data_IF_141280325363
#
_entry.id   IF_141280325363
#
_cell.length_a   1.000
_cell.length_b   1.000
_cell.length_c   1.000
_cell.angle_alpha   90.00
_cell.angle_beta   90.00
_cell.angle_gamma   90.00
#
_symmetry.space_group_name_H-M   'P 1'
#
loop_
_entity.id
_entity.type
_entity.pdbx_description
1 polymer ?
#
# COMPACT_ATOMS: atom_id res chain seq x y z
N UNK A 1 -20.40 8.43 -12.17
CA UNK A 1 -19.68 7.17 -12.32
C UNK A 1 -19.65 6.43 -11.02
N UNK A 2 -20.23 4.91 -10.93
CA UNK A 2 -19.67 4.22 -9.43
C UNK A 2 -18.90 3.40 -9.91
N UNK A 3 -16.99 3.59 -9.11
CA UNK A 3 -16.36 3.05 -9.00
C UNK A 3 -16.46 1.29 -8.78
N UNK A 4 -17.17 1.36 -7.77
CA UNK A 4 -17.87 0.28 -7.01
C UNK A 4 -18.26 -0.83 -8.19
N UNK A 5 -19.17 -0.16 -8.73
CA UNK A 5 -19.92 -1.36 -9.66
C UNK A 5 -18.89 -1.48 -11.28
N UNK A 6 -18.33 -0.35 -11.49
CA UNK A 6 -17.04 -0.49 -12.88
C UNK A 6 -16.33 -1.86 -12.04
N UNK A 7 -15.18 -1.90 -10.93
CA UNK A 7 -14.66 -2.84 -9.73
C UNK A 7 -15.55 -4.27 -10.20
N UNK A 8 -16.62 -3.89 -10.04
CA UNK A 8 -17.79 -5.55 -9.85
C UNK A 8 -17.83 -6.28 -11.36
N UNK A 9 -18.00 -5.35 -11.93
CA UNK A 9 -18.07 -5.76 -14.13
C UNK A 9 -16.64 -6.38 -14.36
N UNK A 10 -15.55 -6.02 -13.44
CA UNK A 10 -14.05 -5.85 -14.18
C UNK A 10 -13.68 -7.19 -13.28
N UNK A 11 -14.02 -7.72 -12.02
CA UNK A 11 -14.19 -8.86 -11.37
C UNK A 11 -14.61 -9.82 -11.71
N UNK A 12 -16.53 -10.15 -12.27
CA UNK A 12 -16.32 -10.84 -13.28
C UNK A 12 -16.19 -10.90 -14.39
N UNK A 13 -15.71 -10.04 -15.03
CA UNK A 13 -14.40 -10.82 -16.36
C UNK A 13 -13.42 -12.02 -15.72
N UNK A 14 -12.44 -11.41 -14.88
CA UNK A 14 -11.93 -12.47 -13.99
C UNK A 14 -12.38 -13.80 -13.29
N UNK A 15 -13.34 -13.83 -12.61
CA UNK A 15 -13.98 -15.22 -12.42
C UNK A 15 -14.70 -15.35 -13.56
N UNK A 16 -15.02 -15.38 -15.14
CA UNK A 16 -15.59 -15.61 -16.08
C UNK A 16 -14.28 -16.66 -16.52
N UNK A 17 -12.89 -16.34 -16.07
CA UNK A 17 -11.74 -17.15 -16.96
C UNK A 17 -11.00 -17.33 -15.65
N UNK A 18 -11.44 -17.85 -14.68
CA UNK A 18 -11.28 -18.84 -13.65
C UNK A 18 -10.43 -17.90 -12.81
N UNK A 19 -10.21 -17.26 -12.75
CA UNK A 19 -9.53 -16.24 -11.82
C UNK A 19 -9.99 -14.81 -10.36
N UNK A 20 -9.55 -14.49 -9.82
CA UNK A 20 -10.15 -14.01 -8.62
C UNK A 20 -9.87 -12.59 -8.78
N UNK A 21 -10.64 -11.46 -8.40
CA UNK A 21 -9.89 -10.10 -8.38
C UNK A 21 -10.49 -9.59 -7.19
N UNK A 22 -9.99 -8.63 -6.43
CA UNK A 22 -10.15 -8.10 -4.81
C UNK A 22 -9.56 -6.63 -5.46
N UNK A 23 -10.29 -5.51 -4.68
CA UNK A 23 -9.78 -4.42 -3.97
C UNK A 23 -8.44 -4.84 -3.13
N UNK A 24 -7.66 -3.52 -3.13
CA UNK A 24 -7.15 -4.11 -1.48
C UNK A 24 -6.32 -3.10 -1.37
N UNK A 25 -5.28 -2.48 -0.52
CA UNK A 25 -4.51 -1.18 0.18
C UNK A 25 -5.72 -0.18 0.75
N UNK A 26 -5.04 1.19 0.17
CA UNK A 26 -5.58 2.74 0.21
C UNK A 26 -7.27 2.17 -0.41
N UNK A 27 -7.59 1.46 -1.76
CA UNK A 27 -8.76 2.11 -1.90
C UNK A 27 -9.63 0.98 -1.01
N UNK A 28 -9.57 0.00 -0.26
CA UNK A 28 -10.55 -0.84 0.86
C UNK A 28 -10.34 0.07 2.10
N UNK A 29 -9.26 0.80 2.28
CA UNK A 29 -9.34 1.92 3.48
C UNK A 29 -10.02 3.05 3.35
N UNK A 30 -10.21 3.75 2.24
CA UNK A 30 -10.61 5.12 2.07
C UNK A 30 -11.96 4.60 1.63
N UNK A 31 -12.66 3.62 1.11
CA UNK A 31 -13.64 2.80 1.09
C UNK A 31 -14.52 2.16 2.50
N UNK A 32 -13.91 2.24 3.40
CA UNK A 32 -13.89 1.90 4.51
C UNK A 32 -14.44 3.43 5.66
N UNK A 33 -13.26 4.12 5.02
CA UNK A 33 -13.72 5.54 5.97
C UNK A 33 -14.47 6.48 4.75
N UNK A 34 -15.16 6.18 3.89
CA UNK A 34 -16.12 6.68 3.19
C UNK A 34 -15.71 7.93 2.28
N UNK A 35 -14.60 7.78 1.71
CA UNK A 35 -13.21 8.29 1.04
C UNK A 35 -13.67 8.56 -0.23
N UNK A 36 -13.89 9.47 -0.87
CA UNK A 36 -13.65 9.53 -2.37
C UNK A 36 -12.89 8.22 -2.80
N UNK A 37 -12.59 7.24 -3.81
CA UNK A 37 -11.97 6.46 -4.55
C UNK A 37 -10.95 7.24 -5.47
N UNK A 38 -9.53 7.23 -5.74
CA UNK A 38 -9.01 7.74 -7.02
C UNK A 38 -9.09 6.40 -7.88
N UNK A 39 -7.46 6.13 -8.08
CA UNK A 39 -7.08 4.92 -8.56
C UNK A 39 -7.24 3.67 -7.93
N UNK A 40 -7.52 2.54 -8.66
CA UNK A 40 -8.27 1.21 -7.71
C UNK A 40 -7.35 0.71 -7.48
N UNK A 41 -6.78 0.68 -6.58
CA UNK A 41 -5.93 -0.79 -6.74
C UNK A 41 -5.99 -2.34 -6.35
N UNK A 42 -6.01 -3.01 -6.95
CA UNK A 42 -6.33 -4.27 -7.02
C UNK A 42 -5.66 -5.49 -7.25
N UNK A 43 -5.85 -6.62 -6.36
CA UNK A 43 -4.72 -7.87 -6.55
C UNK A 43 -5.35 -9.35 -7.46
N UNK A 44 -4.99 -9.71 -7.98
CA UNK A 44 -5.49 -11.48 -8.52
C UNK A 44 -4.80 -12.40 -8.61
N UNK A 45 -5.22 -13.60 -8.41
CA UNK A 45 -4.09 -14.80 -8.32
C UNK A 45 -4.32 -15.13 -9.46
N UNK A 46 -4.37 -14.89 -10.80
CA UNK A 46 -3.99 -14.64 -12.01
C UNK A 46 -2.65 -13.70 -11.79
N UNK A 47 -1.72 -14.93 -13.00
CA UNK A 47 -0.22 -14.32 -13.16
C UNK A 47 -0.65 -12.79 -14.46
N UNK A 48 0.36 -12.24 -14.44
CA UNK A 48 0.16 -11.28 -15.61
C UNK A 48 0.14 -11.72 -17.31
N UNK A 49 0.76 -12.65 -17.71
CA UNK A 49 0.42 -14.26 -18.49
C UNK A 49 -0.47 -14.27 -18.79
N UNK A 50 -1.87 -14.94 -17.55
CA UNK A 50 -2.88 -15.07 -17.48
C UNK A 50 -3.63 -13.87 -18.05
N UNK A 51 -3.50 -12.98 -17.21
CA UNK A 51 -4.38 -11.48 -17.55
C UNK A 51 -4.44 -11.00 -18.81
N UNK A 52 -3.14 -11.02 -19.60
CA UNK A 52 -3.04 -10.27 -20.47
C UNK A 52 -3.66 -11.25 -21.83
N UNK A 53 -4.25 -12.66 -21.22
CA UNK A 53 -4.99 -13.58 -22.64
C UNK A 53 -6.08 -13.28 -22.71
N UNK A 54 -7.04 -12.06 -21.39
CA UNK A 54 -8.60 -12.09 -21.41
C UNK A 54 -8.53 -10.52 -21.70
N UNK A 55 -7.74 -9.56 -20.59
CA UNK A 55 -7.55 -8.74 -20.85
C UNK A 55 -7.10 -7.74 -21.58
N UNK A 56 -7.79 -6.30 -22.84
CA UNK A 56 -6.82 -6.28 -23.73
C UNK A 56 -6.22 -5.01 -23.11
N UNK A 57 -5.76 -3.80 -24.03
CA UNK A 57 -5.54 -2.49 -23.95
C UNK A 57 -4.70 -2.97 -21.70
N UNK A 58 -3.75 -3.06 -21.59
CA UNK A 58 -3.08 -3.13 -20.77
C UNK A 58 -2.10 -2.72 -20.97
N UNK A 59 -1.57 -1.76 -20.15
CA UNK A 59 -0.09 -1.37 -19.71
C UNK A 59 1.13 -2.34 -18.49
N UNK A 60 2.06 -3.16 -19.77
CA UNK A 60 2.89 -4.34 -19.49
C UNK A 60 3.94 -3.48 -18.38
N UNK A 61 4.47 -2.76 -18.18
CA UNK A 61 5.70 -1.96 -18.38
C UNK A 61 6.21 -2.32 -16.95
N UNK A 62 5.76 -3.06 -15.74
CA UNK A 62 5.91 -3.57 -14.73
C UNK A 62 5.02 -4.88 -14.61
N UNK A 63 4.97 -6.06 -15.71
CA UNK A 63 4.74 -6.79 -15.76
C UNK A 63 5.78 -8.17 -14.88
N UNK A 64 6.64 -7.89 -15.34
CA UNK A 64 7.82 -8.78 -14.63
C UNK A 64 7.94 -8.85 -13.15
N UNK A 65 7.45 -7.61 -12.15
CA UNK A 65 7.29 -7.28 -10.95
C UNK A 65 5.48 -7.72 -10.92
N UNK A 66 5.06 -8.51 -11.54
CA UNK A 66 3.38 -8.86 -11.19
C UNK A 66 2.52 -7.90 -11.40
N UNK A 67 3.22 -6.01 -11.74
CA UNK A 67 1.88 -5.74 -11.79
C UNK A 67 1.83 -4.61 -13.33
N UNK A 68 0.56 -4.67 -13.35
CA UNK A 68 -0.08 -4.23 -14.42
C UNK A 68 -1.31 -3.21 -14.51
N UNK A 69 -1.29 -2.37 -15.43
CA UNK A 69 -2.34 -0.78 -15.02
C UNK A 69 -3.24 -1.19 -16.72
N UNK A 70 -4.58 -0.83 -15.86
CA UNK A 70 -5.24 -1.30 -17.30
C UNK A 70 -6.58 -0.10 -16.98
N UNK A 71 -6.55 0.63 -17.81
CA UNK A 71 -7.71 1.65 -17.87
C UNK A 71 -8.99 1.12 -18.71
N UNK A 72 -10.48 1.33 -18.12
CA UNK A 72 -11.44 0.80 -18.82
C UNK A 72 -11.93 1.88 -19.33
N UNK A 73 -13.38 1.36 -20.48
CA UNK A 73 -14.09 2.36 -21.02
C UNK A 73 -14.42 3.60 -20.81
N UNK A 74 -14.40 3.74 -19.50
CA UNK A 74 -15.21 4.64 -18.44
C UNK A 74 -13.72 5.36 -18.19
N UNK A 75 -12.55 5.35 -18.41
CA UNK A 75 -11.51 6.27 -18.38
C UNK A 75 -11.24 5.88 -16.66
N UNK A 76 -11.78 5.00 -15.87
CA UNK A 76 -11.23 4.66 -14.39
C UNK A 76 -9.93 3.81 -14.78
N UNK A 77 -9.13 3.85 -13.68
CA UNK A 77 -7.74 3.32 -13.67
C UNK A 77 -7.84 1.69 -12.82
N UNK A 78 -7.34 1.08 -12.86
CA UNK A 78 -7.31 0.29 -11.98
C UNK A 78 -5.38 -0.44 -12.09
N UNK A 79 -4.62 -0.38 -10.90
CA UNK A 79 -3.18 -1.36 -10.56
C UNK A 79 -3.61 -2.35 -10.46
N UNK A 80 -3.19 -3.15 -11.40
CA UNK A 80 -4.10 -5.15 -11.11
C UNK A 80 -2.66 -5.60 -10.64
N UNK A 81 -2.30 -6.24 -9.73
CA UNK A 81 -0.95 -7.04 -8.95
C UNK A 81 -1.17 -8.38 -8.54
N UNK A 82 -0.46 -9.19 -9.45
CA UNK A 82 -0.74 -10.29 -9.11
C UNK A 82 -0.11 -10.68 -7.44
N UNK A 83 -1.15 -11.70 -7.17
CA UNK A 83 -0.48 -12.05 -5.09
C UNK A 83 1.35 -12.15 -5.41
N UNK A 84 1.76 -12.04 -4.34
CA UNK A 84 2.88 -12.69 -4.54
C UNK A 84 3.75 -12.57 -3.02
N UNK A 85 4.44 -13.58 -3.11
CA UNK A 85 5.40 -13.63 -1.48
C UNK A 85 6.84 -12.64 -2.34
N UNK A 86 7.43 -11.96 -1.19
CA UNK A 86 8.82 -11.56 -1.50
C UNK A 86 9.70 -11.94 -0.39
N UNK A 87 10.82 -12.09 -0.98
CA UNK A 87 11.93 -12.38 -0.09
C UNK A 87 13.21 -11.45 -0.70
N UNK A 88 14.65 -12.03 0.64
CA UNK A 88 15.67 -11.36 0.06
C UNK A 88 16.13 -9.94 -0.19
N UNK A 89 15.52 -9.09 0.64
CA UNK A 89 15.63 -7.41 0.32
C UNK A 89 17.20 -7.26 -0.14
N UNK A 90 17.81 -6.63 -1.26
CA UNK A 90 19.04 -6.91 -1.89
C UNK A 90 19.49 -5.06 -1.71
N UNK A 91 18.90 -4.07 -1.97
CA UNK A 91 19.06 -2.72 -1.59
C UNK A 91 17.97 -2.05 -0.54
N UNK A 92 17.65 -2.85 -0.13
CA UNK A 92 16.68 -1.91 1.40
C UNK A 92 15.18 -1.15 0.64
N UNK A 93 14.72 -2.25 -0.55
CA UNK A 93 13.60 -1.85 -0.95
C UNK A 93 13.14 -2.79 -2.54
N UNK A 94 14.06 -3.38 -2.91
CA UNK A 94 13.44 -4.52 -4.40
C UNK A 94 13.97 -5.61 -3.67
N UNK A 95 12.91 -6.39 -3.47
CA UNK A 95 13.05 -7.93 -3.58
C UNK A 95 13.53 -8.83 -4.28
N UNK A 96 14.83 -9.47 -4.13
CA UNK A 96 15.52 -10.56 -4.88
C UNK A 96 14.63 -11.47 -5.68
N UNK A 97 13.28 -11.94 -4.83
CA UNK A 97 12.86 -12.72 -5.48
C UNK A 97 11.30 -12.66 -5.23
N UNK A 98 10.57 -13.13 -6.19
CA UNK A 98 9.22 -12.48 -6.37
C UNK A 98 8.67 -13.95 -6.97
N UNK A 99 7.95 -14.40 -5.69
CA UNK A 99 6.97 -15.83 -6.20
C UNK A 99 5.47 -15.57 -6.14
N UNK A 100 4.61 -15.65 -7.13
CA UNK A 100 3.48 -15.39 -7.67
C UNK A 100 2.48 -16.49 -6.71
N UNK A 101 1.83 -16.67 -5.88
CA UNK A 101 0.76 -16.79 -5.19
C UNK A 101 -0.55 -16.88 -5.55
N UNK A 102 -1.21 -17.95 -5.29
CA UNK A 102 -3.07 -17.72 -4.95
C UNK A 102 -3.48 -17.29 -3.70
N UNK A 103 -3.20 -17.41 -2.85
CA UNK A 103 -3.50 -17.35 -1.04
C UNK A 103 -3.38 -15.89 -1.30
N UNK A 104 -4.50 -15.19 -0.37
CA UNK A 104 -4.29 -13.90 -0.26
C UNK A 104 -3.35 -13.65 1.78
N UNK A 105 -3.43 -14.89 1.92
CA UNK A 105 -2.70 -15.27 3.38
C UNK A 105 -1.11 -14.98 3.11
N UNK A 106 -0.67 -15.21 2.08
CA UNK A 106 0.85 -15.01 1.42
C UNK A 106 1.00 -13.83 1.14
N UNK A 107 0.24 -13.05 0.38
CA UNK A 107 0.51 -11.84 0.11
C UNK A 107 -0.13 -10.73 1.23
N UNK A 108 -0.34 -10.62 1.94
CA UNK A 108 -0.89 -9.58 2.94
C UNK A 108 0.42 -9.74 3.81
N UNK A 109 1.48 -10.77 4.31
CA UNK A 109 2.51 -10.57 5.06
C UNK A 109 3.61 -9.26 4.05
N UNK A 110 4.01 -9.68 3.19
CA UNK A 110 4.68 -8.39 2.14
C UNK A 110 4.26 -6.90 2.34
N UNK A 111 3.21 -6.89 2.67
CA UNK A 111 2.17 -5.36 2.99
C UNK A 111 2.68 -4.47 4.33
N UNK A 112 2.55 -3.43 4.53
CA UNK A 112 3.23 -2.16 4.77
C UNK A 112 2.45 -2.19 6.29
N UNK A 113 1.32 -1.78 6.39
CA UNK A 113 0.63 -1.74 7.64
C UNK A 113 -0.42 -2.39 7.31
N UNK A 114 -1.32 -2.91 8.87
CA UNK A 114 -2.53 -3.47 8.92
C UNK A 114 -3.56 -2.95 8.14
N UNK A 115 -3.63 -1.52 8.00
CA UNK A 115 -4.71 -0.88 7.17
C UNK A 115 -4.95 -0.84 5.79
N UNK A 116 -3.67 -1.06 5.18
CA UNK A 116 -3.34 -1.05 3.99
C UNK A 116 -3.21 -2.47 3.88
N UNK A 117 -3.88 -3.75 4.59
CA UNK A 117 -3.62 -5.42 4.24
C UNK A 117 -5.08 -5.90 4.28
N UNK A 118 -5.94 -4.91 3.91
CA UNK A 118 -7.15 -5.32 3.55
C UNK A 118 -7.59 -5.70 2.40
N UNK A 119 -8.68 -6.69 1.86
CA UNK A 119 -9.15 -7.08 0.91
C UNK A 119 -10.44 -6.76 0.92
N UNK A 120 -11.19 -6.55 -0.38
CA UNK A 120 -12.20 -6.72 -1.01
C UNK A 120 -12.69 -6.94 -2.13
N UNK A 121 -13.90 -8.27 -1.85
CA UNK A 121 -14.46 -9.18 -2.83
C UNK A 121 -15.12 -8.74 -3.70
N UNK A 122 -15.77 -9.23 -4.46
CA UNK A 122 -16.63 -8.33 -5.32
C UNK A 122 -17.83 -8.13 -4.67
N UNK A 123 -18.79 -8.57 -3.52
CA UNK A 123 -20.09 -8.73 -3.36
C UNK A 123 -19.59 -8.18 -2.18
N UNK A 124 -18.23 -6.95 -1.98
CA UNK A 124 -17.93 -6.41 -1.17
C UNK A 124 -17.67 -6.66 0.25
N UNK A 125 -17.39 -8.13 0.72
CA UNK A 125 -16.75 -8.25 1.48
C UNK A 125 -15.58 -8.32 2.03
N UNK A 126 -15.45 -7.61 3.41
CA UNK A 126 -14.10 -7.57 3.27
C UNK A 126 -13.12 -9.24 4.79
N UNK A 127 -12.08 -9.02 4.24
CA UNK A 127 -11.17 -10.09 3.94
C UNK A 127 -9.89 -9.39 4.54
N UNK A 128 -9.71 -9.55 6.03
CA UNK A 128 -8.84 -9.41 7.15
C UNK A 128 -8.22 -10.27 7.53
N UNK A 129 -6.89 -10.85 7.50
CA UNK A 129 -6.10 -11.44 8.02
C UNK A 129 -5.11 -10.83 9.72
N UNK A 130 -4.87 -9.21 9.93
CA UNK A 130 -4.44 -8.85 10.57
C UNK A 130 -5.00 -7.70 11.24
N UNK A 131 -6.15 -7.82 11.36
CA UNK A 131 -6.94 -6.74 12.39
C UNK A 131 -7.19 -5.11 11.68
N UNK A 132 -7.09 -4.96 10.49
CA UNK A 132 -6.70 -3.88 9.81
C UNK A 132 -7.97 -3.32 10.18
N UNK A 133 -9.37 -3.74 10.06
CA UNK A 133 -10.59 -3.05 10.04
C UNK A 133 -10.59 -2.38 11.68
N UNK A 134 -10.05 -2.86 12.57
CA UNK A 134 -10.02 -2.93 13.60
C UNK A 134 -9.29 -1.59 14.47
N UNK A 135 -7.68 -1.81 14.06
CA UNK A 135 -6.67 -0.93 13.96
C UNK A 135 -7.23 0.34 13.25
N UNK A 136 -7.56 -0.07 12.38
CA UNK A 136 -8.44 1.66 11.62
C UNK A 136 -9.47 2.37 12.41
N UNK A 137 -10.41 1.47 13.09
CA UNK A 137 -11.38 1.88 13.79
C UNK A 137 -10.69 2.91 15.04
N UNK A 138 -9.75 1.73 15.91
CA UNK A 138 -9.22 2.47 16.94
C UNK A 138 -8.03 3.42 16.82
N UNK A 139 -7.64 4.11 15.52
CA UNK A 139 -7.03 4.99 14.87
C UNK A 139 -5.66 4.57 15.41
N UNK A 140 -5.21 3.48 15.19
CA UNK A 140 -3.75 2.95 15.10
C UNK A 140 -3.12 2.75 13.84
N UNK A 141 -2.05 2.70 13.61
CA UNK A 141 -0.90 2.80 12.63
C UNK A 141 -0.28 1.60 13.31
N UNK A 142 -0.25 0.25 12.79
CA UNK A 142 0.31 -0.64 13.46
C UNK A 142 0.90 -0.86 11.99
N UNK A 143 2.58 -2.06 12.15
CA UNK A 143 3.14 -2.68 11.01
C UNK A 143 2.49 -4.77 10.74
N UNK A 144 2.78 -4.81 9.48
CA UNK A 144 2.88 -6.18 9.41
C UNK A 144 4.11 -6.77 9.90
N UNK A 145 4.20 -7.78 10.79
CA UNK A 145 5.82 -8.51 11.13
C UNK A 145 6.36 -7.50 12.42
N UNK A 146 7.44 -7.89 12.63
CA UNK A 146 8.33 -7.17 13.44
C UNK A 146 8.83 -5.82 12.66
N UNK A 147 8.46 -4.92 13.32
CA UNK A 147 8.53 -3.52 12.85
C UNK A 147 10.22 -2.97 13.07
N UNK A 148 11.19 -3.64 13.50
CA UNK A 148 12.71 -3.48 13.30
C UNK A 148 13.41 -4.27 12.08
N UNK A 149 12.59 -5.78 11.88
CA UNK A 149 13.18 -6.62 10.32
C UNK A 149 12.58 -5.69 9.24
N UNK A 150 11.41 -5.03 9.38
CA UNK A 150 10.76 -4.24 8.35
C UNK A 150 11.01 -3.24 7.73
N UNK A 151 11.61 -2.89 8.79
CA UNK A 151 11.74 -1.19 8.34
C UNK A 151 13.72 -1.32 8.11
N UNK A 152 14.21 -2.46 8.09
CA UNK A 152 15.34 -2.56 7.44
C UNK A 152 15.08 -3.23 6.07
N UNK A 153 14.49 -3.95 5.58
CA UNK A 153 13.89 -4.29 4.78
C UNK A 153 13.52 -3.00 3.64
N UNK A 154 12.82 -2.08 4.39
CA UNK A 154 12.56 -1.30 3.27
C UNK A 154 11.94 0.31 4.23
N UNK A 155 13.14 1.25 4.31
CA UNK A 155 13.12 2.37 4.93
C UNK A 155 12.52 3.64 4.76
N UNK A 156 12.32 3.06 3.82
CA UNK A 156 10.70 4.24 3.05
C UNK A 156 9.55 4.05 4.07
N UNK A 157 9.39 3.14 4.85
CA UNK A 157 8.19 2.46 5.06
C UNK A 157 7.73 3.32 6.64
N UNK A 158 9.23 4.01 7.34
CA UNK A 158 9.22 4.94 8.63
C UNK A 158 8.15 6.39 7.58
N UNK A 159 8.72 7.09 5.95
CA UNK A 159 7.95 8.08 6.02
C UNK A 159 6.49 7.76 5.59
N UNK A 160 6.22 6.57 5.15
CA UNK A 160 5.30 6.36 4.94
C UNK A 160 4.04 6.24 6.20
N UNK A 161 4.58 5.76 7.20
CA UNK A 161 4.20 5.89 8.77
C UNK A 161 4.33 6.92 9.23
N UNK A 162 4.89 8.09 8.92
CA UNK A 162 4.32 9.22 9.51
C UNK A 162 3.52 9.78 8.23
N UNK A 163 3.36 9.69 6.99
CA UNK A 163 2.34 9.95 5.79
C UNK A 163 1.01 9.33 6.58
N UNK A 164 0.70 8.16 7.06
CA UNK A 164 -0.36 7.78 7.30
C UNK A 164 -1.09 8.18 8.40
N UNK A 165 -0.07 8.55 9.52
CA UNK A 165 -0.22 8.69 11.19
C UNK A 165 -1.09 10.01 10.90
N UNK A 166 -0.46 11.04 9.56
CA UNK A 166 -0.55 12.64 9.66
C UNK A 166 -2.13 13.05 8.79
N UNK A 167 -2.11 12.15 7.78
CA UNK A 167 -3.03 11.65 6.65
C UNK A 167 -4.85 11.57 7.57
N UNK A 168 -4.19 10.40 8.49
CA UNK A 168 -5.62 9.85 8.85
C UNK A 168 -5.59 9.70 10.59
N UNK A 169 -5.04 10.73 10.75
CA UNK A 169 -4.79 10.85 12.21
C UNK A 169 -5.05 9.73 13.03
N UNK A 170 -3.87 8.81 12.77
CA UNK A 170 -3.81 8.06 13.32
C UNK A 170 -2.15 7.95 14.50
N UNK A 171 -2.61 7.18 15.76
CA UNK A 171 -1.73 6.94 16.61
C UNK A 171 -0.47 5.73 16.27
N UNK A 172 0.64 6.33 16.23
CA UNK A 172 1.79 5.10 15.48
C UNK A 172 1.83 4.42 16.92
N UNK A 173 1.51 2.79 16.81
CA UNK A 173 1.81 1.95 17.95
C UNK A 173 3.42 2.17 18.60
N UNK A 174 2.87 1.78 19.92
CA UNK A 174 4.48 2.19 20.44
C UNK A 174 5.86 1.46 19.57
N UNK A 175 5.80 -0.03 19.52
CA UNK A 175 7.16 -0.78 18.99
C UNK A 175 7.42 -0.29 18.05
N UNK A 176 6.19 -0.19 16.58
CA UNK A 176 6.62 0.75 15.68
C UNK A 176 7.50 2.05 15.67
N UNK A 177 6.88 2.84 16.46
CA UNK A 177 7.25 4.25 17.15
C UNK A 177 8.60 4.08 17.14
N UNK A 178 9.01 3.55 18.44
CA UNK A 178 11.15 2.84 18.88
C UNK A 178 11.30 2.32 17.84
N UNK A 179 10.66 1.35 16.96
CA UNK A 179 11.72 1.07 15.70
C UNK A 179 12.08 2.05 14.79
N UNK A 180 10.77 2.74 14.68
CA UNK A 180 11.60 3.97 13.13
C UNK A 180 12.20 5.01 13.97
N UNK A 181 12.57 5.21 15.22
CA UNK A 181 13.43 5.95 15.59
C UNK A 181 14.39 5.57 16.09
N UNK A 182 14.79 4.41 16.69
CA UNK A 182 16.30 3.49 16.42
C UNK A 182 16.44 3.62 14.57
N UNK A 183 15.93 3.09 13.75
CA UNK A 183 16.31 2.79 12.47
C UNK A 183 15.86 4.38 11.37
N UNK A 184 15.72 5.72 11.77
CA UNK A 184 15.80 6.78 11.13
C UNK A 184 17.06 6.77 10.14
N UNK A 185 18.07 6.69 10.81
CA UNK A 185 19.01 6.37 9.77
C UNK A 185 18.93 5.90 8.52
N UNK A 186 18.56 4.88 8.67
CA UNK A 186 18.39 4.53 7.47
C UNK A 186 17.87 5.14 6.38
N UNK A 187 17.02 6.17 6.62
CA UNK A 187 16.56 7.37 5.45
C UNK A 187 18.09 7.30 4.38
N UNK A 188 19.45 7.75 5.17
CA UNK A 188 20.09 8.10 4.52
C UNK A 188 20.49 6.85 3.13
N UNK A 189 20.52 6.00 3.33
CA UNK A 189 20.45 4.85 2.32
C UNK A 189 19.16 5.34 1.13
N UNK A 190 18.41 6.08 0.96
CA UNK A 190 17.25 6.42 0.09
C UNK A 190 17.05 7.79 -0.81
N UNK A 191 16.99 7.66 -1.91
CA UNK A 191 17.12 8.61 -2.68
C UNK A 191 16.04 9.81 -2.38
N UNK A 192 16.88 11.06 -2.47
CA UNK A 192 16.43 12.17 -2.21
C UNK A 192 14.54 12.39 -3.32
N UNK A 193 14.46 11.91 -4.21
CA UNK A 193 14.04 12.05 -4.93
C UNK A 193 12.59 11.18 -4.43
N UNK A 194 12.99 9.76 -3.74
CA UNK A 194 11.81 9.09 -3.16
C UNK A 194 11.16 9.20 -1.42
N UNK A 195 12.59 10.22 -1.14
CA UNK A 195 11.81 10.98 -0.10
C UNK A 195 10.96 11.66 -0.03
N UNK A 196 11.24 12.78 -1.19
CA UNK A 196 10.63 13.65 -1.66
C UNK A 196 9.08 13.43 -2.31
N UNK A 197 8.75 12.58 -3.21
CA UNK A 197 7.80 11.63 -3.58
C UNK A 197 6.69 11.35 -2.29
N UNK A 198 7.07 11.10 -0.93
CA UNK A 198 6.60 10.40 0.03
C UNK A 198 6.35 11.87 0.59
N UNK A 199 6.63 12.49 1.04
CA UNK A 199 6.38 14.27 1.69
C UNK A 199 5.37 14.79 0.56
N UNK A 200 5.65 15.17 -0.52
CA UNK A 200 4.92 15.74 -1.56
C UNK A 200 3.41 14.88 -1.02
N UNK A 201 3.23 13.73 -1.01
CA UNK A 201 1.70 13.22 -0.74
C UNK A 201 1.20 13.56 0.35
N UNK A 202 1.61 14.03 1.63
CA UNK A 202 0.96 14.71 2.79
C UNK A 202 0.50 16.50 2.33
N UNK A 203 -0.55 16.51 2.48
CA UNK A 203 -1.36 17.13 1.78
C UNK A 203 -1.95 17.85 3.33
N UNK A 204 -1.34 19.14 3.14
CA UNK A 204 -1.66 20.39 4.55
C UNK A 204 -2.99 20.32 4.92
N UNK A 205 -3.96 20.21 4.34
CA UNK A 205 -5.10 20.11 4.48
C UNK A 205 -6.05 19.12 5.36
N UNK A 206 -5.02 18.18 5.59
CA UNK A 206 -5.51 16.57 5.89
C UNK A 206 -4.88 16.39 7.36
N UNK A 207 -4.01 17.25 7.80
CA UNK A 207 -2.81 17.26 8.62
C UNK A 207 -3.79 18.13 10.32
N UNK A 208 -3.54 17.38 11.45
CA UNK A 208 -3.85 17.33 12.38
C UNK A 208 -2.72 18.26 13.37
N UNK A 209 -2.92 19.78 13.04
CA UNK A 209 -1.20 20.83 13.42
C UNK A 209 -0.32 20.26 14.27
N UNK A 210 -1.39 19.92 15.43
CA UNK A 210 -0.88 19.50 16.91
C UNK A 210 0.08 18.14 16.96
N UNK A 211 -0.30 17.27 15.88
CA UNK A 211 -0.13 15.78 16.30
C UNK A 211 1.23 15.89 14.39
N UNK A 212 0.89 16.92 13.72
CA UNK A 212 2.11 17.29 13.21
C UNK A 212 3.49 17.57 13.61
N UNK A 213 3.12 19.06 14.39
CA UNK A 213 4.74 19.22 15.27
C UNK A 213 5.43 18.23 16.40
N UNK A 214 4.79 17.24 16.99
CA UNK A 214 4.68 16.50 17.69
C UNK A 214 5.75 15.43 16.63
N UNK A 215 5.47 15.00 15.67
CA UNK A 215 6.52 13.88 14.90
C UNK A 215 7.17 14.64 14.00
N UNK A 216 6.65 15.86 13.57
CA UNK A 216 8.30 16.40 12.84
C UNK A 216 9.47 16.82 13.84
N UNK A 217 9.51 17.13 14.95
CA UNK A 217 10.16 17.43 16.31
C UNK A 217 10.91 16.49 16.53
N UNK A 218 10.28 14.93 16.90
CA UNK A 218 10.91 13.92 16.95
C UNK A 218 11.69 13.25 15.65
N UNK A 219 11.41 12.97 14.81
CA UNK A 219 11.66 12.53 13.58
C UNK A 219 12.32 13.36 12.77
N UNK A 220 12.76 14.78 13.02
CA UNK A 220 13.60 16.19 12.73
C UNK A 220 13.66 15.73 10.64
N UNK A 221 12.15 15.85 10.81
CA UNK A 221 12.19 15.70 8.79
C UNK A 221 11.99 16.71 8.25
N UNK A 222 12.00 18.38 9.28
CA UNK A 222 12.87 19.20 9.47
C UNK A 222 14.31 20.11 8.43
N UNK A 223 14.77 18.87 9.22
CA UNK A 223 15.98 18.61 8.75
C UNK A 223 16.44 17.75 7.51
N UNK A 224 15.46 16.91 6.69
CA UNK A 224 15.14 16.16 5.75
C UNK A 224 15.00 17.11 4.84
N UNK A 225 13.86 18.11 5.36
CA UNK A 225 14.01 18.95 3.72
C UNK A 225 15.20 19.86 3.42
N UNK A 226 15.99 20.04 4.83
CA UNK A 226 17.40 20.95 4.48
C UNK A 226 18.44 20.18 3.84
N UNK A 227 17.99 19.19 4.22
CA UNK A 227 19.05 17.94 2.92
C UNK A 227 18.72 17.74 1.70
N UNK A 228 17.06 18.12 1.57
CA UNK A 228 16.77 18.61 0.44
C UNK A 228 16.53 19.77 -0.30
N UNK A 229 18.03 20.07 -0.47
CA UNK A 229 17.90 21.36 -1.26
C UNK A 229 17.53 21.23 -2.97
#
# INVERSE_FOLDING_TARGET
MNKIQEFQKLAQIFISHGFNLFLVGGTVRDYLLNKELDDMDAVSDATPFEILSFLPNVDTTFAHLGSLKYKNENGLKFDITTLREESDYFDSRHPKHINFVKDLKLDYLRRDFTINAMYMDKDLNIIDYCNGQKDLSNHILRMIGDPDIRLKEDPLRILRAIRFALMFNLVIEPSLFEAMRDRFYLLSNITDAKIRSEIDKIKEEDVNLRYKKELLSEFDIVNLKGVIK
#
